data_IF_870267374402
#
_entry.id   IF_870267374402
#
_cell.length_a   1.000
_cell.length_b   1.000
_cell.length_c   1.000
_cell.angle_alpha   90.00
_cell.angle_beta   90.00
_cell.angle_gamma   90.00
#
_symmetry.space_group_name_H-M   'P 1'
#
loop_
_entity.id
_entity.type
_entity.pdbx_description
1 polymer ?
#
# COMPACT_ATOMS: atom_id res chain seq x y z
N UNK A 1 29.37 -14.65 -42.59
CA UNK A 1 28.90 -13.16 -42.26
C UNK A 1 28.91 -12.64 -40.94
N UNK A 2 29.66 -11.14 -41.07
CA UNK A 2 29.89 -10.40 -39.94
C UNK A 2 28.46 -9.72 -39.03
N UNK A 3 28.18 -10.63 -38.02
CA UNK A 3 27.14 -9.89 -37.19
C UNK A 3 27.93 -8.38 -36.41
N UNK A 4 27.82 -7.20 -37.61
CA UNK A 4 27.92 -5.79 -36.65
C UNK A 4 26.12 -6.14 -36.25
N UNK A 5 26.05 -6.24 -35.25
CA UNK A 5 25.43 -5.86 -34.25
C UNK A 5 25.33 -3.77 -34.17
N UNK A 6 24.55 -3.66 -34.62
CA UNK A 6 24.21 -2.02 -34.52
C UNK A 6 24.37 -1.59 -33.95
N UNK A 7 25.16 -0.29 -33.84
CA UNK A 7 26.13 0.51 -33.32
C UNK A 7 25.20 1.30 -32.03
N UNK A 8 23.93 1.87 -32.09
CA UNK A 8 22.98 1.80 -30.78
C UNK A 8 22.71 1.11 -30.01
N UNK A 9 22.78 -0.40 -30.67
CA UNK A 9 22.50 -1.48 -29.65
C UNK A 9 23.33 -1.69 -28.76
N UNK A 10 25.11 -1.32 -29.83
CA UNK A 10 25.94 -1.80 -28.75
C UNK A 10 26.29 -0.25 -27.51
N UNK A 11 25.83 0.46 -28.01
CA UNK A 11 26.25 1.97 -27.31
C UNK A 11 25.13 1.73 -26.00
N UNK A 12 24.05 0.77 -25.97
CA UNK A 12 22.61 0.25 -24.96
C UNK A 12 23.43 -0.49 -24.22
N UNK A 13 24.32 -1.10 -24.15
CA UNK A 13 24.39 -2.52 -24.07
C UNK A 13 25.53 -1.43 -22.84
N UNK A 14 26.64 -1.09 -23.26
CA UNK A 14 27.30 -0.59 -22.25
C UNK A 14 27.10 0.62 -21.55
N UNK A 15 25.95 1.09 -21.87
CA UNK A 15 25.40 1.99 -20.70
C UNK A 15 24.78 0.86 -19.75
N UNK A 16 23.94 -0.29 -20.12
CA UNK A 16 23.33 -1.24 -19.23
C UNK A 16 24.85 -1.88 -18.27
N UNK A 17 25.78 -2.29 -18.74
CA UNK A 17 27.14 -2.70 -17.96
C UNK A 17 27.33 -1.44 -17.18
N UNK A 18 27.84 -0.24 -17.52
CA UNK A 18 27.86 1.21 -16.88
C UNK A 18 27.04 1.21 -15.89
N UNK A 19 25.58 1.14 -15.73
CA UNK A 19 24.19 1.18 -14.59
C UNK A 19 24.97 -0.73 -13.75
N UNK A 20 24.96 -1.44 -14.51
CA UNK A 20 24.98 -3.16 -13.69
C UNK A 20 26.56 -2.44 -12.60
N UNK A 21 27.75 -1.74 -12.83
CA UNK A 21 28.89 -1.58 -12.11
C UNK A 21 28.62 0.03 -10.76
N UNK A 22 27.64 0.78 -11.70
CA UNK A 22 27.61 1.77 -10.39
C UNK A 22 26.56 2.06 -9.90
N UNK A 23 25.26 1.99 -10.53
CA UNK A 23 23.85 1.45 -10.13
C UNK A 23 23.10 0.24 -10.19
N UNK A 24 23.82 -0.58 -9.07
CA UNK A 24 23.23 -2.30 -9.45
C UNK A 24 21.92 -2.70 -9.38
N UNK A 25 20.82 -1.86 -9.09
CA UNK A 25 19.47 -2.04 -9.23
C UNK A 25 18.61 -1.63 -10.47
N UNK A 26 19.63 -0.46 -11.09
CA UNK A 26 19.09 -0.02 -12.37
C UNK A 26 19.67 -0.74 -13.34
N UNK A 27 20.88 -1.77 -13.64
CA UNK A 27 21.41 -2.03 -13.98
C UNK A 27 21.00 -3.63 -14.19
N UNK A 28 20.22 -4.04 -13.46
CA UNK A 28 19.66 -5.62 -12.81
C UNK A 28 18.50 -5.48 -13.72
N UNK A 29 17.02 -4.35 -13.59
CA UNK A 29 16.07 -3.98 -14.30
C UNK A 29 16.52 -4.13 -15.78
N UNK A 30 17.41 -3.01 -16.08
CA UNK A 30 17.73 -2.49 -17.91
C UNK A 30 17.96 -3.83 -18.11
N UNK A 31 18.65 -4.87 -17.44
CA UNK A 31 19.17 -6.25 -18.33
C UNK A 31 18.06 -6.89 -18.77
N UNK A 32 17.40 -6.78 -18.46
CA UNK A 32 15.85 -7.70 -17.89
C UNK A 32 14.73 -7.25 -19.45
N UNK A 33 14.66 -6.26 -19.52
CA UNK A 33 14.25 -5.32 -21.29
C UNK A 33 14.96 -5.85 -21.94
N UNK A 34 13.91 -6.01 -23.25
CA UNK A 34 14.37 -6.84 -24.54
C UNK A 34 14.93 -5.19 -25.31
N UNK A 35 16.04 -5.30 -26.14
CA UNK A 35 16.30 -3.86 -26.67
C UNK A 35 15.84 -4.21 -28.04
N UNK A 36 14.73 -2.93 -28.52
CA UNK A 36 13.76 -2.80 -29.52
C UNK A 36 13.74 -1.56 -30.23
N UNK A 37 13.97 -1.65 -32.11
CA UNK A 37 14.28 -0.24 -32.25
C UNK A 37 12.38 -0.13 -33.16
N UNK A 38 12.46 1.76 -32.40
CA UNK A 38 10.87 1.86 -32.50
C UNK A 38 11.19 3.46 -33.13
N UNK A 39 11.69 3.78 -34.10
CA UNK A 39 12.48 4.82 -34.96
C UNK A 39 11.43 5.34 -35.70
N UNK A 40 10.28 4.63 -35.90
CA UNK A 40 9.03 4.84 -36.72
C UNK A 40 7.85 5.08 -36.05
N UNK A 41 7.74 5.04 -34.98
CA UNK A 41 7.30 5.81 -34.36
C UNK A 41 7.49 6.32 -32.88
N UNK A 42 7.99 6.29 -31.85
CA UNK A 42 8.79 6.75 -30.91
C UNK A 42 10.53 7.84 -31.25
N UNK A 43 9.84 9.56 -30.79
CA UNK A 43 10.25 9.86 -30.49
C UNK A 43 11.93 10.12 -30.33
N UNK A 44 11.96 9.53 -29.10
CA UNK A 44 12.98 8.94 -27.79
C UNK A 44 13.68 7.78 -27.48
N UNK A 45 12.99 7.45 -26.53
CA UNK A 45 13.21 6.18 -26.01
C UNK A 45 11.31 5.76 -25.17
N UNK A 46 10.89 4.61 -24.74
CA UNK A 46 10.03 3.92 -24.45
C UNK A 46 10.29 2.73 -23.70
N UNK A 47 8.93 2.38 -22.70
CA UNK A 47 8.80 1.47 -22.04
C UNK A 47 7.88 0.55 -21.88
N UNK A 48 7.42 -0.34 -22.02
CA UNK A 48 6.22 -1.46 -21.60
C UNK A 48 6.42 -2.63 -20.55
N UNK A 49 7.46 -2.58 -20.02
CA UNK A 49 7.83 -3.07 -18.88
C UNK A 49 8.93 -4.39 -19.40
N UNK A 50 8.86 -5.00 -19.92
CA UNK A 50 9.64 -5.85 -21.12
C UNK A 50 9.99 -5.39 -22.42
N UNK A 51 10.28 -4.17 -23.08
CA UNK A 51 10.75 -3.73 -23.80
C UNK A 51 11.73 -2.13 -23.50
N UNK A 52 12.94 -2.20 -24.01
CA UNK A 52 13.27 -0.73 -24.18
C UNK A 52 12.83 -0.30 -25.40
N UNK A 53 12.03 0.57 -25.93
CA UNK A 53 12.05 0.92 -27.59
C UNK A 53 13.06 2.18 -27.74
N UNK A 54 13.77 2.02 -28.66
CA UNK A 54 14.78 3.33 -28.74
C UNK A 54 14.65 3.93 -29.75
N UNK A 55 14.83 5.21 -30.61
CA UNK A 55 14.69 5.93 -31.98
C UNK A 55 16.57 5.71 -31.64
N UNK A 56 16.79 5.70 -33.13
CA UNK A 56 18.24 5.67 -33.25
C UNK A 56 18.58 6.87 -33.81
N UNK A 57 17.92 7.82 -34.23
CA UNK A 57 18.03 9.34 -34.15
C UNK A 57 18.65 10.11 -32.88
N UNK A 58 17.89 9.79 -32.52
CA UNK A 58 18.19 10.34 -30.58
C UNK A 58 19.06 9.92 -30.07
N UNK A 59 19.44 8.60 -30.32
CA UNK A 59 20.80 7.89 -29.86
C UNK A 59 21.56 7.97 -29.75
N UNK A 60 22.07 8.32 -30.98
CA UNK A 60 23.17 8.31 -32.19
C UNK A 60 24.23 9.57 -31.34
N UNK A 61 23.69 10.45 -31.50
CA UNK A 61 24.28 11.58 -30.80
C UNK A 61 24.29 11.59 -28.98
N UNK A 62 24.02 10.84 -28.08
CA UNK A 62 24.21 10.56 -26.93
C UNK A 62 25.41 10.07 -26.31
N UNK A 63 26.03 10.27 -25.59
CA UNK A 63 27.18 9.92 -24.99
C UNK A 63 26.63 8.40 -23.92
N UNK A 64 27.63 7.91 -24.00
CA UNK A 64 27.01 6.28 -22.85
C UNK A 64 26.51 7.01 -21.55
N UNK A 65 27.15 8.12 -21.04
CA UNK A 65 26.55 8.46 -19.50
C UNK A 65 24.96 8.97 -20.09
N UNK A 66 24.90 9.50 -20.96
CA UNK A 66 23.32 10.40 -21.23
C UNK A 66 22.65 8.78 -21.50
N UNK A 67 22.76 7.75 -22.37
CA UNK A 67 22.16 6.25 -22.26
C UNK A 67 22.17 6.21 -21.07
N UNK A 68 22.86 5.81 -20.27
CA UNK A 68 22.39 5.65 -18.43
C UNK A 68 21.50 6.26 -17.92
N UNK A 69 21.08 7.69 -18.30
CA UNK A 69 19.97 8.50 -17.73
C UNK A 69 19.00 8.01 -18.13
N UNK A 70 18.50 8.04 -19.36
CA UNK A 70 17.55 7.34 -20.37
C UNK A 70 16.63 6.44 -20.48
N UNK A 71 17.97 5.31 -20.06
CA UNK A 71 17.56 3.68 -20.07
C UNK A 71 17.33 3.72 -18.27
N UNK A 72 17.97 4.68 -17.26
CA UNK A 72 17.18 4.31 -15.65
C UNK A 72 16.18 5.07 -15.94
N UNK A 73 15.47 6.24 -16.63
CA UNK A 73 14.64 6.81 -17.10
C UNK A 73 13.27 6.44 -17.22
N UNK A 74 13.27 5.59 -17.90
CA UNK A 74 12.34 4.28 -18.63
C UNK A 74 12.19 3.10 -17.11
N UNK A 75 12.98 3.17 -16.58
CA UNK A 75 12.95 1.97 -15.49
C UNK A 75 11.91 1.91 -14.80
N UNK A 76 12.33 4.01 -14.38
CA UNK A 76 11.82 4.33 -13.28
C UNK A 76 10.17 4.49 -13.95
N UNK A 77 9.79 4.85 -14.68
CA UNK A 77 8.28 4.57 -15.12
C UNK A 77 7.88 3.27 -14.92
N UNK A 78 8.35 2.35 -14.96
CA UNK A 78 7.95 0.87 -14.84
C UNK A 78 8.06 0.48 -13.20
N UNK A 79 8.96 1.10 -12.77
CA UNK A 79 9.17 0.80 -11.42
C UNK A 79 7.80 1.69 -10.25
N UNK A 80 7.63 2.86 -11.22
CA UNK A 80 6.71 3.90 -10.33
C UNK A 80 4.86 3.68 -10.70
N UNK A 81 5.09 2.31 -11.63
CA UNK A 81 3.53 2.01 -12.29
C UNK A 81 2.97 2.94 -13.06
N UNK A 82 3.89 3.79 -13.97
CA UNK A 82 2.99 5.16 -14.37
C UNK A 82 1.99 5.24 -15.11
N UNK A 83 2.00 3.89 -15.87
CA UNK A 83 1.37 3.28 -17.15
C UNK A 83 -0.02 2.88 -16.35
N UNK A 84 0.01 2.29 -15.37
CA UNK A 84 -1.71 1.78 -15.23
C UNK A 84 -1.62 2.82 -13.73
N UNK A 85 -1.29 3.65 -13.34
CA UNK A 85 -1.48 5.14 -12.39
C UNK A 85 -2.53 5.73 -12.70
N UNK A 86 -2.64 6.00 -13.98
CA UNK A 86 -3.59 6.64 -14.92
C UNK A 86 -4.78 7.34 -14.27
N UNK A 87 -5.66 6.56 -14.21
CA UNK A 87 -7.00 6.38 -13.49
C UNK A 87 -7.63 7.51 -13.58
N UNK A 88 -7.87 7.88 -15.10
CA UNK A 88 -8.91 9.01 -15.16
C UNK A 88 -8.83 10.27 -15.45
N UNK A 89 -7.34 10.32 -14.77
CA UNK A 89 -6.54 12.04 -14.82
C UNK A 89 -6.29 12.42 -16.66
N UNK A 90 -5.85 13.44 -16.53
CA UNK A 90 -5.55 14.22 -17.76
C UNK A 90 -3.79 13.79 -18.22
N UNK A 91 -3.81 13.25 -19.42
CA UNK A 91 -3.10 12.26 -19.58
C UNK A 91 -1.32 13.12 -19.64
N UNK A 92 -1.33 14.38 -20.73
CA UNK A 92 -0.51 15.51 -20.48
C UNK A 92 0.31 15.99 -19.12
N UNK A 93 -0.75 16.07 -18.32
CA UNK A 93 -0.07 16.41 -16.59
C UNK A 93 0.15 15.67 -16.50
N UNK A 94 -0.67 14.08 -16.29
CA UNK A 94 0.34 12.81 -15.23
C UNK A 94 1.31 12.56 -16.33
N UNK A 95 1.85 12.83 -17.80
CA UNK A 95 3.45 12.19 -18.25
C UNK A 95 4.03 13.55 -17.68
N UNK A 96 4.07 14.77 -17.29
CA UNK A 96 4.70 15.62 -17.11
C UNK A 96 4.62 15.72 -15.40
N UNK A 97 3.90 15.16 -15.06
CA UNK A 97 3.96 15.33 -13.45
C UNK A 97 5.07 13.60 -13.01
N UNK A 98 4.94 12.54 -14.16
CA UNK A 98 5.55 11.59 -13.80
C UNK A 98 6.93 11.69 -14.42
N UNK A 99 7.20 12.82 -15.20
CA UNK A 99 9.06 13.21 -15.51
C UNK A 99 9.15 13.95 -14.32
N UNK A 100 8.58 14.31 -13.60
CA UNK A 100 9.08 15.25 -12.83
C UNK A 100 9.83 14.55 -11.24
N UNK A 101 9.06 13.56 -11.05
CA UNK A 101 8.99 12.54 -10.17
C UNK A 101 10.41 11.69 -10.50
N UNK A 102 10.20 11.34 -11.87
CA UNK A 102 11.14 10.21 -12.40
C UNK A 102 12.61 11.16 -12.46
N UNK A 103 12.53 12.48 -12.90
CA UNK A 103 13.91 13.33 -13.15
C UNK A 103 14.31 14.01 -12.21
N UNK A 104 13.71 13.96 -10.91
CA UNK A 104 13.50 14.36 -9.44
C UNK A 104 14.61 13.60 -8.86
N UNK A 105 14.33 12.34 -9.20
CA UNK A 105 15.13 11.11 -8.56
C UNK A 105 16.37 10.46 -9.10
N UNK A 106 16.14 11.04 -10.41
CA UNK A 106 17.76 10.48 -11.18
C UNK A 106 18.71 11.93 -11.24
N UNK A 107 18.35 12.84 -11.20
CA UNK A 107 19.05 13.59 -10.55
C UNK A 107 19.48 13.99 -9.53
N UNK A 108 18.78 13.79 -8.43
CA UNK A 108 19.02 13.54 -6.74
C UNK A 108 19.97 12.46 -6.77
N UNK A 109 20.13 11.50 -6.66
CA UNK A 109 20.57 10.58 -6.89
C UNK A 109 22.10 10.29 -7.83
N UNK A 110 22.16 11.22 -8.27
CA UNK A 110 23.26 11.68 -9.23
C UNK A 110 23.47 10.04 -10.40
N UNK A 111 22.66 9.62 -11.24
CA UNK A 111 21.75 8.34 -12.16
C UNK A 111 22.43 8.94 -13.59
N UNK A 112 23.16 8.66 -14.33
CA UNK A 112 23.63 9.15 -15.50
C UNK A 112 24.09 10.58 -15.83
N UNK A 113 24.00 11.13 -16.76
CA UNK A 113 24.03 12.62 -17.43
C UNK A 113 22.61 13.27 -18.21
N UNK A 114 21.95 14.04 -17.67
CA UNK A 114 21.33 14.59 -18.24
C UNK A 114 21.93 15.13 -19.68
N UNK A 115 20.88 14.58 -20.88
CA UNK A 115 20.92 14.76 -22.42
C UNK A 115 20.80 16.13 -22.65
N UNK A 116 21.68 17.46 -23.25
CA UNK A 116 21.23 18.65 -23.20
C UNK A 116 20.72 19.48 -23.97
N UNK A 117 20.40 18.11 -25.12
CA UNK A 117 19.58 18.64 -26.61
C UNK A 117 17.66 18.58 -25.88
N UNK A 118 17.52 17.68 -24.49
CA UNK A 118 16.40 17.60 -23.86
C UNK A 118 15.93 18.73 -22.65
N UNK A 119 14.95 19.48 -22.48
CA UNK A 119 14.16 19.94 -21.72
C UNK A 119 13.92 18.94 -20.67
N UNK A 120 13.99 18.87 -19.56
CA UNK A 120 13.44 17.73 -18.88
C UNK A 120 12.81 18.41 -17.61
N UNK A 121 11.53 17.74 -17.27
CA UNK A 121 10.71 18.18 -15.98
C UNK A 121 11.21 18.08 -15.01
N UNK A 122 11.49 18.70 -14.10
CA UNK A 122 12.79 19.10 -13.17
C UNK A 122 12.82 20.23 -12.31
N UNK A 123 12.07 20.18 -10.70
CA UNK A 123 11.88 20.97 -9.80
C UNK A 123 12.26 20.46 -8.34
N UNK A 124 13.42 21.25 -7.63
CA UNK A 124 13.35 20.41 -6.63
C UNK A 124 12.45 20.65 -5.43
N UNK A 125 11.34 21.64 -5.78
CA UNK A 125 9.93 21.53 -4.96
C UNK A 125 9.11 20.16 -5.07
N UNK A 126 9.52 19.37 -5.93
CA UNK A 126 9.17 18.11 -6.03
C UNK A 126 9.28 16.90 -5.38
N UNK A 127 10.77 17.13 -4.71
CA UNK A 127 11.20 15.96 -4.43
C UNK A 127 10.58 15.39 -3.17
N UNK A 128 9.99 14.01 -2.97
CA UNK A 128 9.46 13.25 -1.85
C UNK A 128 8.19 13.38 -2.15
N UNK A 129 7.63 13.75 -3.31
CA UNK A 129 6.40 14.08 -3.25
C UNK A 129 6.33 12.67 -4.53
N UNK A 130 4.48 12.30 -4.09
CA UNK A 130 3.79 11.47 -4.94
C UNK A 130 3.28 11.37 -6.04
N UNK A 131 3.60 10.99 -7.24
CA UNK A 131 3.16 11.80 -9.15
C UNK A 131 1.73 12.47 -9.26
N UNK A 132 0.75 11.95 -7.86
CA UNK A 132 -0.18 12.21 -7.80
C UNK A 132 -0.37 13.91 -7.46
N UNK A 133 0.31 13.56 -5.83
CA UNK A 133 0.68 15.32 -5.31
C UNK A 133 1.28 15.69 -6.52
N UNK A 134 2.01 15.57 -7.38
CA UNK A 134 2.89 16.71 -8.37
C UNK A 134 1.73 17.01 -9.15
N UNK A 135 0.88 15.92 -9.71
CA UNK A 135 -0.28 16.41 -10.69
C UNK A 135 -1.32 16.93 -10.21
N UNK A 136 -1.99 16.95 -9.55
CA UNK A 136 -2.83 18.48 -8.04
C UNK A 136 -1.66 19.40 -8.33
N UNK A 137 -0.80 19.41 -7.95
CA UNK A 137 0.05 20.92 -8.48
C UNK A 137 -0.25 21.71 -9.48
N UNK A 138 0.47 20.86 -10.45
CA UNK A 138 0.43 20.97 -11.69
C UNK A 138 -1.10 21.55 -12.20
N UNK A 139 -2.05 20.75 -11.92
CA UNK A 139 -3.37 20.90 -12.29
C UNK A 139 -4.18 22.39 -12.21
N UNK A 140 -3.38 22.35 -10.85
CA UNK A 140 -4.22 24.02 -10.18
C UNK A 140 -3.83 25.20 -10.38
N UNK A 141 -1.93 24.83 -11.09
CA UNK A 141 -1.32 26.25 -11.10
C UNK A 141 -1.52 26.74 -12.67
N UNK A 142 -1.78 25.59 -13.80
CA UNK A 142 -2.20 26.06 -14.52
C UNK A 142 -2.98 26.22 -15.58
N UNK A 143 -2.75 27.31 -16.16
CA UNK A 143 -4.04 27.79 -17.24
C UNK A 143 -4.12 26.48 -19.09
N UNK A 144 -5.79 26.98 -19.16
CA UNK A 144 -5.56 26.23 -20.74
C UNK A 144 -4.92 25.79 -21.83
N UNK A 145 -4.04 27.58 -21.83
CA UNK A 145 -2.92 27.58 -22.42
C UNK A 145 -1.41 27.10 -22.54
N UNK A 146 -1.37 26.52 -21.10
CA UNK A 146 -0.29 26.40 -20.93
C UNK A 146 -0.22 24.44 -20.66
N UNK A 147 -1.62 24.36 -20.41
CA UNK A 147 -1.84 22.79 -20.60
C UNK A 147 -1.65 22.25 -22.00
N UNK A 148 -2.92 22.89 -23.10
CA UNK A 148 -2.15 22.96 -24.54
C UNK A 148 -0.46 22.98 -25.27
N UNK A 149 -0.02 23.82 -24.83
CA UNK A 149 1.52 23.46 -24.68
C UNK A 149 2.67 22.50 -24.66
N UNK A 150 1.88 21.98 -23.13
CA UNK A 150 2.31 20.91 -22.45
C UNK A 150 2.30 19.70 -23.67
N UNK A 151 1.14 19.00 -24.20
CA UNK A 151 1.23 17.96 -24.77
C UNK A 151 1.61 18.22 -26.19
N UNK A 152 2.66 19.36 -26.52
CA UNK A 152 3.50 19.59 -27.82
C UNK A 152 4.63 19.14 -27.34
N UNK A 153 5.12 19.25 -26.18
CA UNK A 153 6.06 19.15 -25.34
C UNK A 153 6.60 17.87 -25.02
N UNK A 154 5.67 16.88 -24.58
CA UNK A 154 5.85 15.48 -24.20
C UNK A 154 5.92 14.49 -25.12
N UNK A 155 6.83 13.88 -25.17
CA UNK A 155 7.09 12.46 -25.67
C UNK A 155 5.58 11.14 -25.17
N UNK A 156 4.91 10.84 -25.92
CA UNK A 156 3.59 9.78 -25.14
C UNK A 156 4.36 8.58 -25.29
N UNK A 157 5.14 8.55 -23.92
CA UNK A 157 5.55 7.55 -23.09
C UNK A 157 4.91 6.14 -22.72
N UNK A 158 3.25 6.80 -22.09
CA UNK A 158 2.58 5.76 -20.99
C UNK A 158 1.36 5.48 -21.63
N UNK A 159 1.08 5.50 -23.11
CA UNK A 159 -0.27 5.16 -23.94
C UNK A 159 -0.38 3.23 -24.54
N UNK A 160 -0.40 3.10 -24.26
CA UNK A 160 -0.36 1.27 -24.24
C UNK A 160 -1.42 0.85 -24.62
N UNK A 161 -2.71 1.67 -24.31
CA UNK A 161 -3.95 0.91 -24.32
C UNK A 161 -4.75 1.39 -25.46
N UNK A 162 -4.28 2.82 -26.15
CA UNK A 162 -4.90 3.39 -27.43
C UNK A 162 -4.62 2.40 -28.51
N UNK A 163 -6.08 2.19 -29.30
CA UNK A 163 -5.90 1.35 -31.05
C UNK A 163 -4.88 2.56 -31.55
N UNK A 164 -4.25 2.47 -31.57
CA UNK A 164 -2.84 3.17 -32.52
C UNK A 164 -2.77 2.82 -34.09
N UNK A 165 -2.09 3.35 -35.00
CA UNK A 165 -1.61 2.94 -36.29
C UNK A 165 -1.12 1.52 -36.68
N UNK A 166 -1.46 0.90 -35.54
CA UNK A 166 -0.41 -0.52 -35.22
C UNK A 166 0.61 -0.61 -35.61
N UNK A 167 1.68 0.40 -34.85
CA UNK A 167 2.96 0.53 -34.62
C UNK A 167 3.43 0.21 -33.51
N UNK A 168 2.45 0.70 -32.59
CA UNK A 168 3.00 0.67 -31.15
C UNK A 168 2.28 -1.13 -30.46
N UNK A 169 3.20 -1.53 -29.94
CA UNK A 169 2.30 -3.09 -28.89
C UNK A 169 1.03 -2.12 -28.63
N UNK A 170 0.10 -3.16 -28.32
CA UNK A 170 -1.44 -2.95 -27.94
C UNK A 170 -1.04 -4.50 -26.73
N UNK A 171 -1.93 -4.11 -25.62
CA UNK A 171 -1.66 -4.85 -24.24
C UNK A 171 -3.76 -4.54 -23.78
N UNK A 172 -4.28 -6.03 -23.60
CA UNK A 172 -5.43 -6.29 -22.61
C UNK A 172 -5.33 -5.84 -21.23
N UNK A 173 -6.36 -5.40 -20.62
CA UNK A 173 -6.11 -5.12 -19.26
C UNK A 173 -5.12 -6.27 -18.23
N UNK A 174 -5.64 -7.78 -18.95
CA UNK A 174 -5.12 -9.05 -18.02
C UNK A 174 -3.75 -8.87 -18.75
N UNK A 175 -3.16 -8.64 -19.86
CA UNK A 175 -1.83 -8.72 -20.11
C UNK A 175 -0.70 -7.53 -19.10
N UNK A 176 -1.12 -6.20 -19.33
CA UNK A 176 -1.19 -5.19 -18.58
C UNK A 176 -1.08 -5.26 -16.99
N UNK A 177 -1.75 -6.14 -16.78
CA UNK A 177 -2.21 -6.46 -15.00
C UNK A 177 -0.20 -7.82 -14.97
N UNK A 178 -0.18 -8.82 -15.75
CA UNK A 178 0.33 -10.04 -16.23
C UNK A 178 2.31 -9.15 -15.80
N UNK A 179 1.82 -7.46 -16.95
CA UNK A 179 3.02 -7.21 -17.13
C UNK A 179 3.74 -6.51 -15.78
N UNK A 180 2.25 -5.81 -15.04
CA UNK A 180 2.59 -5.48 -13.55
C UNK A 180 3.06 -5.94 -12.62
N UNK A 181 2.76 -7.12 -12.59
CA UNK A 181 3.04 -8.44 -11.64
C UNK A 181 4.67 -8.79 -12.10
N UNK A 182 5.34 -8.74 -13.11
CA UNK A 182 6.32 -9.43 -13.48
C UNK A 182 7.59 -8.00 -13.39
N UNK A 183 6.98 -6.72 -13.42
CA UNK A 183 7.51 -5.83 -13.28
C UNK A 183 8.11 -5.72 -11.47
N UNK A 184 6.92 -5.97 -10.74
CA UNK A 184 6.93 -5.95 -9.02
C UNK A 184 7.98 -7.22 -8.93
N UNK A 185 8.23 -8.52 -8.82
CA UNK A 185 8.90 -9.37 -9.15
C UNK A 185 10.15 -9.24 -9.61
N UNK A 186 10.54 -8.76 -10.76
CA UNK A 186 11.95 -7.87 -11.33
C UNK A 186 12.62 -7.11 -10.13
N UNK A 187 11.47 -6.23 -9.66
CA UNK A 187 11.74 -5.04 -8.54
C UNK A 187 12.80 -5.72 -7.80
N UNK A 188 11.98 -6.91 -7.43
CA UNK A 188 11.75 -7.08 -5.91
C UNK A 188 13.70 -8.30 -5.95
N UNK A 189 13.47 -8.81 -6.81
CA UNK A 189 14.93 -9.48 -7.40
C UNK A 189 16.04 -8.57 -7.61
N UNK A 190 15.90 -7.23 -8.51
CA UNK A 190 17.06 -6.51 -8.67
C UNK A 190 17.63 -5.61 -7.05
N UNK A 191 16.44 -5.42 -6.49
CA UNK A 191 16.77 -4.77 -5.13
C UNK A 191 17.93 -5.64 -4.20
N UNK A 192 17.27 -6.83 -4.31
CA UNK A 192 18.07 -7.62 -3.68
C UNK A 192 19.61 -8.18 -4.09
N UNK A 193 19.74 -8.21 -5.48
CA UNK A 193 21.21 -8.65 -6.18
C UNK A 193 21.49 -7.14 -5.40
N UNK A 194 21.41 -5.94 -6.00
CA UNK A 194 21.63 -4.70 -5.70
C UNK A 194 22.36 -4.39 -3.97
N UNK A 195 21.71 -4.68 -3.53
CA UNK A 195 21.87 -5.10 -1.39
C UNK A 195 21.36 -3.62 -0.95
N UNK A 196 21.23 -3.56 0.18
CA UNK A 196 20.74 -2.48 0.69
C UNK A 196 21.41 -0.99 0.63
N UNK A 197 22.31 -0.87 0.32
CA UNK A 197 23.03 0.63 0.08
C UNK A 197 22.81 0.78 -1.74
N UNK A 198 22.87 0.12 -1.97
CA UNK A 198 22.99 0.45 -4.00
C UNK A 198 21.12 0.63 -4.81
N UNK A 199 20.03 0.64 -3.41
CA UNK A 199 19.09 0.85 -4.43
C UNK A 199 18.47 2.46 -3.73
N UNK A 200 17.89 3.26 -4.42
CA UNK A 200 17.56 4.29 -4.15
C UNK A 200 16.37 4.01 -3.02
N UNK A 201 16.22 5.25 -1.75
CA UNK A 201 15.72 5.24 -0.58
C UNK A 201 14.12 4.88 -0.45
N UNK A 202 13.46 5.48 -1.71
CA UNK A 202 12.06 5.66 -2.42
C UNK A 202 11.92 3.94 -2.92
N UNK A 203 12.57 3.45 -3.46
CA UNK A 203 12.35 2.25 -4.23
C UNK A 203 12.56 1.18 -2.99
N UNK A 204 13.34 1.42 -1.88
CA UNK A 204 13.27 0.56 -0.58
C UNK A 204 12.11 0.56 0.19
N UNK A 205 11.62 1.35 0.25
CA UNK A 205 10.03 2.24 0.90
C UNK A 205 8.99 1.46 0.33
N UNK A 206 8.90 1.28 -1.17
CA UNK A 206 7.85 0.59 -2.30
C UNK A 206 8.04 -1.07 -1.70
N UNK A 207 9.23 -1.38 -2.08
CA UNK A 207 9.68 -2.68 -1.72
C UNK A 207 9.11 -3.21 -0.02
N UNK A 208 9.70 -2.80 0.72
CA UNK A 208 8.87 -2.41 2.20
C UNK A 208 7.82 -2.94 2.37
N UNK A 209 7.20 -2.08 1.77
CA UNK A 209 5.52 -1.95 1.36
C UNK A 209 4.57 -3.17 0.92
N UNK A 210 5.33 -4.05 -0.19
CA UNK A 210 5.21 -5.00 -0.66
C UNK A 210 5.57 -6.07 -0.06
N UNK A 211 6.55 -6.20 0.35
CA UNK A 211 7.17 -7.72 1.06
C UNK A 211 6.93 -7.55 2.57
N UNK A 212 5.97 -6.18 3.84
CA UNK A 212 5.83 -6.14 4.64
C UNK A 212 4.68 -7.05 4.36
N UNK A 213 4.38 -8.36 5.19
CA UNK A 213 2.92 -8.99 5.06
C UNK A 213 1.71 -8.16 5.90
N UNK A 214 0.78 -8.04 4.96
CA UNK A 214 0.16 -6.72 5.17
C UNK A 214 -0.91 -8.05 6.03
N UNK A 215 -0.30 -7.77 7.49
CA UNK A 215 -1.22 -9.12 8.44
C UNK A 215 -3.04 -8.43 8.12
N UNK A 216 -3.61 -9.87 7.95
CA UNK A 216 -5.13 -9.46 7.19
C UNK A 216 -5.44 -9.15 8.89
N UNK A 217 -6.29 -8.24 9.06
CA UNK A 217 -6.55 -7.12 10.30
C UNK A 217 -7.89 -8.34 10.68
N UNK A 218 -8.79 -9.18 10.00
CA UNK A 218 -9.86 -10.30 10.39
C UNK A 218 -9.20 -10.89 10.74
N UNK A 219 -7.72 -11.74 10.63
CA UNK A 219 -6.90 -12.38 11.81
C UNK A 219 -6.12 -12.17 12.64
N UNK A 220 -5.61 -10.92 12.62
CA UNK A 220 -5.27 -10.70 14.16
C UNK A 220 -6.79 -10.20 15.23
N UNK A 221 -7.60 -9.97 14.73
CA UNK A 221 -9.13 -9.60 14.86
C UNK A 221 -9.64 -11.12 16.31
N UNK A 222 -10.04 -12.66 14.92
CA UNK A 222 -9.57 -13.52 15.27
C UNK A 222 -8.38 -14.27 16.51
N UNK A 223 -7.31 -14.06 16.48
CA UNK A 223 -6.24 -14.14 17.26
C UNK A 223 -6.88 -13.29 18.73
N UNK A 224 -7.26 -12.46 18.58
CA UNK A 224 -7.73 -11.54 19.74
C UNK A 224 -8.69 -11.93 20.73
N UNK A 225 -9.79 -12.43 19.83
CA UNK A 225 -10.91 -12.92 20.46
C UNK A 225 -10.70 -14.53 20.60
N UNK A 226 -9.64 -15.26 20.29
CA UNK A 226 -9.68 -16.55 20.43
C UNK A 226 -8.30 -16.56 21.82
N UNK A 227 -7.46 -15.70 22.06
CA UNK A 227 -6.89 -15.10 22.99
C UNK A 227 -7.90 -15.28 24.55
N UNK A 228 -8.52 -14.24 24.34
CA UNK A 228 -9.60 -14.24 25.53
C UNK A 228 -10.39 -16.15 25.98
N UNK A 229 -10.38 -16.75 24.86
CA UNK A 229 -10.72 -17.92 25.57
C UNK A 229 -10.05 -19.14 26.19
N UNK A 230 -8.48 -18.82 26.36
CA UNK A 230 -7.28 -19.47 26.61
C UNK A 230 -6.81 -19.33 28.02
N UNK A 231 -7.20 -18.59 28.46
CA UNK A 231 -6.54 -17.65 29.83
C UNK A 231 -6.66 -18.08 31.31
N UNK A 232 -7.98 -18.95 30.95
CA UNK A 232 -8.26 -19.10 32.69
C UNK A 232 -7.44 -20.43 32.83
N UNK A 233 -6.81 -20.72 33.48
CA UNK A 233 -6.10 -21.69 34.23
C UNK A 233 -6.60 -22.42 35.72
N UNK A 234 -6.98 -23.32 35.48
CA UNK A 234 -7.71 -24.15 36.66
C UNK A 234 -6.72 -25.08 37.38
N UNK A 235 -6.63 -25.45 38.58
CA UNK A 235 -6.15 -26.40 39.18
C UNK A 235 -7.27 -27.48 39.50
N UNK A 236 -8.23 -27.14 39.04
CA UNK A 236 -9.51 -28.24 39.73
C UNK A 236 -9.14 -29.38 38.25
N UNK A 237 -8.82 -29.25 36.99
CA UNK A 237 -8.73 -29.94 36.35
C UNK A 237 -7.32 -29.84 35.72
N UNK A 238 -5.83 -30.66 36.89
CA UNK A 238 -4.75 -30.43 36.46
C UNK A 238 -4.17 -30.47 35.17
N UNK A 239 -3.48 -30.58 34.58
CA UNK A 239 -2.82 -31.16 33.55
C UNK A 239 -1.91 -32.24 33.53
N UNK A 240 -2.08 -33.45 32.94
CA UNK A 240 -2.17 -34.60 33.62
C UNK A 240 -0.23 -35.02 33.24
N UNK A 241 0.02 -34.15 32.06
CA UNK A 241 1.49 -34.02 31.44
C UNK A 241 2.51 -34.48 32.02
N UNK A 242 2.71 -33.54 33.29
CA UNK A 242 3.35 -33.44 34.44
C UNK A 242 3.92 -33.97 35.25
N UNK A 243 2.23 -35.20 35.13
CA UNK A 243 2.37 -35.99 36.76
C UNK A 243 3.62 -37.49 37.10
N UNK A 244 4.42 -37.67 35.76
CA UNK A 244 5.32 -38.30 35.49
C UNK A 244 6.55 -37.78 36.53
N UNK A 245 6.93 -36.37 36.58
CA UNK A 245 7.89 -35.38 37.21
C UNK A 245 7.18 -35.03 38.56
N UNK A 246 6.65 -35.39 39.01
CA UNK A 246 5.43 -34.96 40.40
C UNK A 246 5.26 -33.63 40.17
N UNK A 247 4.82 -32.88 39.45
CA UNK A 247 4.26 -31.56 39.06
C UNK A 247 2.78 -31.71 38.81
N UNK A 248 2.12 -30.84 39.67
CA UNK A 248 1.23 -30.49 39.32
C UNK A 248 0.66 -29.00 38.60
N UNK A 249 0.31 -29.27 37.58
CA UNK A 249 0.27 -28.15 36.69
C UNK A 249 -1.19 -27.48 36.49
N UNK A 250 -1.49 -26.54 36.53
CA UNK A 250 -2.38 -26.07 36.16
C UNK A 250 -3.09 -26.46 34.97
N UNK A 251 -4.27 -26.93 34.71
CA UNK A 251 -4.92 -27.32 33.36
C UNK A 251 -5.55 -25.95 33.40
N UNK A 252 -6.14 -25.86 31.64
CA UNK A 252 -6.61 -24.87 30.90
C UNK A 252 -8.18 -25.16 31.08
N UNK A 253 -9.27 -24.19 31.67
CA UNK A 253 -10.58 -24.02 31.98
C UNK A 253 -10.93 -23.39 30.29
N UNK A 254 -11.33 -24.31 29.39
CA UNK A 254 -12.19 -23.60 28.44
C UNK A 254 -13.24 -23.66 29.04
N UNK A 255 -13.59 -22.19 29.24
CA UNK A 255 -14.68 -21.50 29.54
C UNK A 255 -14.98 -21.00 28.04
N UNK A 256 -16.21 -21.78 26.98
CA UNK A 256 -16.55 -21.55 26.03
C UNK A 256 -17.10 -20.22 26.00
N UNK A 257 -17.53 -20.12 26.80
CA UNK A 257 -18.04 -17.99 26.59
C UNK A 257 -17.42 -17.01 26.48
N UNK A 258 -17.37 -16.73 25.16
CA UNK A 258 -16.47 -15.33 24.82
C UNK A 258 -17.07 -14.24 25.98
N UNK A 259 -16.79 -13.25 26.31
CA UNK A 259 -17.64 -12.18 26.77
C UNK A 259 -16.66 -10.76 26.15
N UNK A 260 -16.91 -10.21 25.62
CA UNK A 260 -16.22 -8.79 24.40
C UNK A 260 -17.21 -8.15 24.24
N UNK A 261 -16.48 -6.84 25.08
CA UNK A 261 -17.35 -5.35 24.75
C UNK A 261 -16.73 -4.66 23.07
N UNK A 262 -17.74 -4.37 21.82
CA UNK A 262 -17.26 -4.08 20.81
C UNK A 262 -17.84 -2.59 21.14
N UNK A 263 -17.01 -1.88 20.54
CA UNK A 263 -17.10 -0.23 20.18
C UNK A 263 -17.15 0.14 18.54
N UNK A 264 -17.96 0.53 18.37
CA UNK A 264 -18.06 1.11 16.86
C UNK A 264 -17.51 2.83 16.96
N UNK A 265 -16.56 3.85 16.35
CA UNK A 265 -16.67 5.19 15.90
C UNK A 265 -17.59 5.50 15.19
N UNK A 266 -18.70 6.23 15.35
CA UNK A 266 -19.53 6.64 14.86
C UNK A 266 -19.30 8.09 14.32
N UNK A 267 -17.96 8.50 14.47
CA UNK A 267 -17.09 10.01 14.12
C UNK A 267 -17.32 10.02 12.12
N UNK A 268 -17.55 11.29 11.88
CA UNK A 268 -18.00 11.29 10.33
C UNK A 268 -17.14 10.99 9.23
N UNK A 269 -15.82 10.53 9.58
CA UNK A 269 -14.99 9.88 8.97
C UNK A 269 -15.48 8.09 8.40
N UNK A 270 -16.65 7.53 9.17
CA UNK A 270 -16.75 6.52 8.98
C UNK A 270 -17.74 6.00 8.96
N UNK A 271 -17.96 5.63 7.69
CA UNK A 271 -19.44 5.27 6.96
C UNK A 271 -19.96 3.75 7.30
N UNK A 272 -21.72 3.76 7.06
CA UNK A 272 -22.27 2.60 7.37
C UNK A 272 -22.14 1.24 6.73
N UNK A 273 -20.94 1.56 5.58
CA UNK A 273 -20.54 0.40 4.69
C UNK A 273 -19.10 -0.62 5.39
N UNK A 274 -18.26 0.49 6.40
CA UNK A 274 -17.15 -0.18 6.81
C UNK A 274 -17.86 -0.45 8.51
N UNK A 275 -18.76 -0.07 8.97
CA UNK A 275 -19.13 -0.82 9.89
C UNK A 275 -19.80 -2.02 9.70
N UNK A 276 -20.72 -2.15 8.96
CA UNK A 276 -21.26 -3.25 8.20
C UNK A 276 -19.87 -4.17 7.93
N UNK A 277 -19.51 -3.88 7.59
CA UNK A 277 -18.00 -5.05 6.84
C UNK A 277 -17.20 -5.42 8.43
N UNK A 278 -17.39 -4.52 9.40
CA UNK A 278 -16.40 -4.97 10.36
C UNK A 278 -17.32 -5.94 11.64
N UNK A 279 -18.51 -5.49 11.31
CA UNK A 279 -19.91 -5.82 12.30
C UNK A 279 -19.73 -7.84 11.30
N UNK A 280 -19.88 -7.90 9.93
CA UNK A 280 -19.71 -8.92 9.59
C UNK A 280 -18.82 -9.85 9.79
N UNK A 281 -17.52 -9.37 9.66
CA UNK A 281 -16.28 -10.15 9.98
C UNK A 281 -16.48 -10.46 11.60
N UNK A 282 -16.94 -9.85 12.63
CA UNK A 282 -16.90 -9.97 13.66
C UNK A 282 -17.94 -11.48 13.52
N UNK A 283 -18.86 -10.99 13.22
CA UNK A 283 -19.78 -12.35 12.87
C UNK A 283 -19.29 -13.79 12.41
N UNK A 284 -18.42 -13.48 11.57
CA UNK A 284 -17.98 -14.75 10.83
C UNK A 284 -17.08 -15.41 11.74
N UNK A 285 -16.47 -14.68 13.07
CA UNK A 285 -15.77 -15.23 13.93
C UNK A 285 -16.53 -15.62 14.59
N UNK A 286 -17.34 -15.29 15.45
CA UNK A 286 -18.35 -15.86 16.10
C UNK A 286 -19.29 -16.83 16.08
N UNK A 287 -19.74 -17.40 14.89
CA UNK A 287 -20.07 -18.45 14.15
C UNK A 287 -19.36 -19.51 14.49
N UNK A 288 -17.94 -19.26 14.81
CA UNK A 288 -17.72 -20.45 15.13
C UNK A 288 -17.31 -20.97 16.62
N UNK A 289 -18.07 -20.71 17.14
CA UNK A 289 -18.45 -20.78 19.09
C UNK A 289 -20.01 -21.03 18.99
N UNK A 290 -19.64 -21.88 20.03
CA UNK A 290 -21.27 -22.18 20.26
C UNK A 290 -22.13 -21.56 21.22
N UNK A 291 -21.04 -20.77 22.52
CA UNK A 291 -21.57 -19.80 23.07
C UNK A 291 -20.68 -18.72 23.02
N UNK A 292 -21.34 -17.72 23.11
CA UNK A 292 -20.41 -16.33 23.39
C UNK A 292 -21.46 -14.75 23.92
N UNK A 293 -20.80 -13.75 24.32
CA UNK A 293 -21.69 -12.87 25.22
C UNK A 293 -20.70 -11.40 24.69
N UNK A 294 -21.19 -11.06 23.40
CA UNK A 294 -21.19 -9.93 23.03
C UNK A 294 -22.05 -8.73 23.28
N UNK A 295 -21.26 -7.44 24.22
CA UNK A 295 -22.21 -6.24 24.17
C UNK A 295 -21.25 -5.29 22.87
N UNK A 296 -22.24 -4.64 22.14
CA UNK A 296 -21.88 -4.17 21.00
C UNK A 296 -22.78 -2.28 20.91
N UNK A 297 -22.00 -1.62 20.96
CA UNK A 297 -22.55 -0.16 20.92
C UNK A 297 -22.18 0.93 19.83
N UNK A 298 -22.59 1.60 19.85
CA UNK A 298 -21.72 2.87 19.01
C UNK A 298 -21.72 3.90 19.67
N UNK A 299 -20.29 5.02 19.55
CA UNK A 299 -20.15 6.20 20.20
C UNK A 299 -19.34 6.91 18.99
N UNK A 300 -20.11 8.45 20.01
CA UNK A 300 -19.11 9.59 18.95
C UNK A 300 -18.40 10.46 20.64
N UNK A 301 -18.96 11.28 21.04
CA UNK A 301 -18.82 11.95 22.05
C UNK A 301 -19.29 10.77 23.19
N UNK A 302 -20.78 10.31 23.05
CA UNK A 302 -21.16 9.65 24.38
C UNK A 302 -21.67 7.81 23.45
N UNK A 303 -21.82 6.89 24.53
CA UNK A 303 -22.43 5.65 23.97
C UNK A 303 -23.40 5.97 23.42
N UNK A 304 -24.17 5.21 22.47
CA UNK A 304 -25.63 5.14 21.79
C UNK A 304 -25.46 3.76 21.30
N UNK A 305 -27.17 3.31 21.55
CA UNK A 305 -27.29 1.59 20.62
C UNK A 305 -26.76 0.76 21.31
N UNK A 306 -26.80 0.25 23.07
CA UNK A 306 -25.85 -0.91 23.47
C UNK A 306 -26.95 -1.57 23.32
N UNK A 307 -26.40 -2.95 22.91
CA UNK A 307 -27.52 -4.36 23.07
C UNK A 307 -26.71 -5.69 23.10
N UNK A 308 -26.75 -6.29 23.45
CA UNK A 308 -26.35 -7.91 23.99
C UNK A 308 -26.62 -8.55 22.95
N UNK A 309 -25.68 -9.95 22.33
CA UNK A 309 -25.80 -10.52 21.53
C UNK A 309 -25.28 -11.72 21.95
N UNK A 310 -26.16 -13.26 21.43
CA UNK A 310 -25.56 -14.33 22.77
C UNK A 310 -26.14 -15.27 21.36
N UNK A 311 -25.29 -16.56 21.13
CA UNK A 311 -25.77 -17.64 20.07
C UNK A 311 -26.87 -17.76 20.03
N UNK A 312 -27.94 -17.47 20.55
CA UNK A 312 -29.52 -18.05 20.31
C UNK A 312 -30.27 -16.79 20.72
N UNK A 313 -30.16 -15.26 20.26
CA UNK A 313 -30.92 -14.03 19.98
C UNK A 313 -30.80 -13.85 19.01
N UNK A 314 -30.90 -12.31 18.48
CA UNK A 314 -30.81 -11.33 17.58
C UNK A 314 -29.45 -11.94 16.80
N UNK A 315 -29.50 -11.67 15.24
CA UNK A 315 -28.58 -11.61 14.73
C UNK A 315 -27.96 -10.12 14.57
N UNK A 316 -26.97 -10.27 15.22
CA UNK A 316 -25.57 -9.06 15.39
C UNK A 316 -25.59 -7.99 13.76
N UNK A 317 -25.96 -8.72 12.34
CA UNK A 317 -26.58 -8.13 11.37
C UNK A 317 -27.32 -7.02 11.12
N UNK A 318 -28.46 -7.35 12.00
CA UNK A 318 -29.64 -6.57 12.36
C UNK A 318 -29.37 -5.14 13.19
N UNK A 319 -27.65 -5.00 13.85
CA UNK A 319 -27.28 -3.80 14.52
C UNK A 319 -27.41 -2.65 13.70
N UNK A 320 -28.22 -1.76 14.01
CA UNK A 320 -28.79 -0.31 13.48
C UNK A 320 -27.20 0.89 13.71
N UNK A 321 -26.20 1.20 13.26
CA UNK A 321 -25.14 2.01 13.86
C UNK A 321 -25.80 3.28 13.77
N UNK A 322 -25.60 4.63 15.17
CA UNK A 322 -25.91 5.59 15.42
C UNK A 322 -25.01 6.19 15.70
N UNK A 323 -24.62 7.63 14.88
CA UNK A 323 -23.38 8.63 15.48
C UNK A 323 -23.42 9.82 14.25
N UNK A 324 -22.80 10.58 14.90
CA UNK A 324 -22.46 11.57 13.90
C UNK A 324 -21.74 12.87 14.02
N UNK A 325 -20.92 13.13 15.35
CA UNK A 325 -20.52 13.78 16.08
C UNK A 325 -19.13 13.72 16.08
N UNK A 326 -18.43 14.35 17.35
CA UNK A 326 -16.68 14.24 17.18
C UNK A 326 -16.35 13.30 18.15
N UNK A 327 -15.45 12.67 18.00
CA UNK A 327 -14.47 11.73 18.67
C UNK A 327 -13.78 11.67 20.24
N UNK A 328 -14.97 10.91 21.08
CA UNK A 328 -14.23 10.94 22.23
C UNK A 328 -13.78 9.49 23.14
N UNK A 329 -13.15 8.84 22.63
CA UNK A 329 -13.00 7.55 23.36
C UNK A 329 -12.84 7.27 24.82
N UNK A 330 -12.25 8.13 25.65
CA UNK A 330 -12.64 8.04 27.16
C UNK A 330 -14.04 7.60 27.03
N UNK A 331 -15.36 8.37 26.97
CA UNK A 331 -16.57 8.02 26.93
C UNK A 331 -17.51 6.56 27.00
N UNK A 332 -16.22 5.55 26.35
CA UNK A 332 -16.61 4.39 26.36
C UNK A 332 -15.99 3.84 27.60
N UNK A 333 -14.89 3.91 28.31
CA UNK A 333 -14.48 3.36 30.01
C UNK A 333 -15.24 4.19 30.86
N UNK A 334 -16.01 5.86 30.77
CA UNK A 334 -16.71 5.92 31.36
C UNK A 334 -17.89 5.36 31.56
N UNK A 335 -18.25 5.33 30.71
CA UNK A 335 -19.86 3.63 30.22
C UNK A 335 -19.81 2.74 31.32
N UNK A 336 -18.82 2.06 30.67
CA UNK A 336 -18.16 0.69 31.54
C UNK A 336 -18.10 0.87 32.89
N UNK A 337 -17.42 1.86 33.00
CA UNK A 337 -17.50 2.39 34.71
C UNK A 337 -18.99 2.65 35.32
N UNK A 338 -19.51 3.26 34.99
CA UNK A 338 -20.82 3.67 35.21
C UNK A 338 -22.04 2.97 35.21
N UNK A 339 -21.67 1.51 33.99
CA UNK A 339 -22.23 0.30 34.19
C UNK A 339 -22.27 -0.68 34.66
N UNK A 340 -21.19 -0.92 35.34
CA UNK A 340 -20.33 -1.86 36.00
C UNK A 340 -19.78 -3.17 34.69
N UNK A 341 -19.79 -2.41 33.55
CA UNK A 341 -19.34 -3.37 32.72
C UNK A 341 -17.53 -3.78 32.80
N UNK A 342 -17.32 -4.96 33.21
CA UNK A 342 -16.09 -5.53 33.35
C UNK A 342 -15.66 -6.23 31.74
N UNK A 343 -15.34 -6.17 30.85
CA UNK A 343 -14.98 -6.90 30.10
C UNK A 343 -13.81 -7.64 29.82
N UNK A 344 -13.67 -9.14 29.36
CA UNK A 344 -12.59 -9.94 29.29
C UNK A 344 -11.35 -9.05 28.18
N UNK A 345 -12.26 -8.72 27.50
CA UNK A 345 -11.54 -7.52 26.11
C UNK A 345 -12.39 -6.59 25.59
N UNK A 346 -11.74 -5.57 25.30
CA UNK A 346 -12.46 -4.35 24.67
C UNK A 346 -12.17 -4.43 23.30
N UNK A 347 -12.92 -4.32 22.09
CA UNK A 347 -12.76 -4.21 21.01
C UNK A 347 -12.87 -2.58 19.88
N UNK A 348 -12.33 -1.83 19.89
CA UNK A 348 -12.34 -0.38 19.34
C UNK A 348 -12.22 -0.77 17.85
N UNK A 349 -13.42 -0.02 17.22
CA UNK A 349 -13.34 0.24 15.93
C UNK A 349 -12.99 1.43 15.33
N UNK A 350 -12.50 2.27 15.13
CA UNK A 350 -12.25 3.91 14.92
C UNK A 350 -10.97 3.85 13.54
N UNK A 351 -11.48 5.41 13.23
CA UNK A 351 -10.12 6.09 12.32
C UNK A 351 -8.98 6.44 13.05
N UNK A 352 -9.18 6.28 14.63
CA UNK A 352 -7.39 6.24 15.42
C UNK A 352 -7.11 8.09 16.00
N UNK A 353 -8.39 8.65 15.74
CA UNK A 353 -7.96 10.37 15.75
C UNK A 353 -9.48 10.53 17.29
N UNK A 354 -8.53 10.25 18.39
CA UNK A 354 -9.46 10.49 19.62
C UNK A 354 -9.21 12.35 19.81
N UNK A 355 -10.35 13.08 20.44
CA UNK A 355 -10.35 14.26 20.73
C UNK A 355 -9.83 13.54 21.89
N UNK A 356 -8.27 14.20 22.64
CA UNK A 356 -7.51 13.89 24.20
C UNK A 356 -7.21 12.54 24.32
N UNK A 357 -7.80 11.97 25.02
CA UNK A 357 -6.81 10.61 25.55
C UNK A 357 -7.88 9.40 24.44
N UNK A 358 -7.19 8.57 24.59
CA UNK A 358 -6.91 7.20 23.92
C UNK A 358 -7.53 5.96 24.39
N UNK A 359 -8.02 6.75 26.20
CA UNK A 359 -8.88 5.89 27.22
C UNK A 359 -7.96 5.64 28.42
N UNK A 360 -8.05 4.19 29.36
CA UNK A 360 -7.96 3.94 30.49
C UNK A 360 -7.38 2.97 30.38
N UNK A 361 -5.67 2.06 30.13
CA UNK A 361 -5.04 1.32 29.69
C UNK A 361 -5.09 0.07 30.74
N UNK A 362 -5.46 0.34 32.44
CA UNK A 362 -5.81 -0.55 33.50
C UNK A 362 -7.05 -0.76 33.14
N UNK A 363 -7.84 -0.90 32.50
CA UNK A 363 -9.43 -1.11 32.88
C UNK A 363 -9.95 -2.27 32.27
N UNK A 364 -9.45 -2.81 31.12
CA UNK A 364 -9.14 -4.09 30.56
C UNK A 364 -8.56 -4.21 29.12
N UNK A 365 -8.32 -5.17 28.56
CA UNK A 365 -7.22 -6.26 27.63
C UNK A 365 -8.34 -5.09 26.37
N UNK A 366 -7.09 -3.88 25.70
CA UNK A 366 -7.86 -3.49 24.60
C UNK A 366 -7.29 -3.86 23.28
N UNK A 367 -7.78 -3.61 22.25
CA UNK A 367 -7.44 -4.00 21.43
C UNK A 367 -8.21 -2.86 20.22
N UNK A 368 -7.42 -2.17 19.44
CA UNK A 368 -7.64 -1.36 18.56
C UNK A 368 -7.96 -1.49 17.36
N UNK A 369 -8.86 -1.41 16.10
CA UNK A 369 -8.76 -1.95 14.70
C UNK A 369 -8.92 -0.21 13.81
N UNK A 370 -8.21 -0.19 13.05
CA UNK A 370 -7.95 1.19 12.76
C UNK A 370 -8.31 1.42 11.29
N UNK A 371 -9.21 2.65 11.22
CA UNK A 371 -9.54 2.82 9.95
C UNK A 371 -9.03 3.91 8.94
N UNK A 372 -8.49 3.44 8.06
CA UNK A 372 -8.11 4.84 7.26
C UNK A 372 -6.81 5.64 7.63
N UNK A 373 -6.02 5.00 8.66
CA UNK A 373 -4.55 5.75 9.25
C UNK A 373 -3.98 4.38 9.51
N UNK A 374 -2.59 3.99 8.40
CA UNK A 374 -1.92 3.28 8.68
C UNK A 374 -0.96 3.54 9.45
N UNK A 375 -0.74 5.13 10.04
CA UNK A 375 0.60 5.61 11.02
C UNK A 375 0.37 5.65 12.17
N UNK A 376 -0.51 5.49 12.84
CA UNK A 376 -0.90 5.61 14.37
C UNK A 376 -1.01 4.55 14.67
N UNK A 377 -0.03 4.90 15.94
CA UNK A 377 -0.24 3.23 16.70
C UNK A 377 -0.43 3.77 18.22
N UNK A 378 -1.60 3.32 18.65
CA UNK A 378 -2.22 3.88 20.18
C UNK A 378 -1.32 3.53 21.25
N UNK A 379 -1.31 4.16 21.89
CA UNK A 379 -0.07 4.14 22.99
C UNK A 379 -0.45 3.13 24.14
N UNK A 380 -1.42 2.61 23.73
CA UNK A 380 -1.63 0.81 24.35
C UNK A 380 -2.32 0.21 23.71
N UNK A 381 -2.35 -0.72 24.15
CA UNK A 381 -2.90 -2.13 23.47
C UNK A 381 -2.65 -2.97 22.29
N UNK A 382 -3.17 -4.05 21.97
CA UNK A 382 -3.09 -4.43 20.35
C UNK A 382 -3.61 -3.67 19.63
N UNK A 383 -3.16 -3.54 18.22
CA UNK A 383 -3.87 -3.31 17.00
C UNK A 383 -3.70 -3.44 15.96
N UNK A 384 -4.43 -3.30 15.17
CA UNK A 384 -4.38 -3.76 13.53
C UNK A 384 -5.70 -3.00 12.24
N UNK A 385 -4.53 -2.59 11.74
CA UNK A 385 -5.02 -1.99 10.44
C UNK A 385 -6.18 -2.20 9.61
N UNK A 386 -7.51 -1.39 9.38
CA UNK A 386 -8.91 -2.02 8.75
C UNK A 386 -8.37 -1.57 6.92
N UNK A 387 -8.71 -2.44 6.09
CA UNK A 387 -8.51 -2.02 5.38
C UNK A 387 -9.61 -2.38 4.50
N UNK A 388 -10.35 -1.60 4.02
CA UNK A 388 -11.96 -1.55 3.12
C UNK A 388 -11.65 -2.08 1.63
N UNK A 389 -11.87 -2.90 0.73
CA UNK A 389 -11.53 -3.86 0.02
C UNK A 389 -12.77 -3.51 -1.16
N UNK A 390 -12.86 -2.59 -1.56
CA UNK A 390 -13.83 -2.09 -2.73
C UNK A 390 -13.68 -3.22 -3.82
#
# INVERSE_FOLDING_TARGET
MSNYLDPIVDKIVVARVGLLLRHPFFGNMATRLKIEDASDWCATAATDGRHLFYNKDFFKDLTTKQVEFVVAHEILHNVYEHMMRVEGRDRNIWNAAADYSVNGTLVRDKIGEVPPKIKIFHDTKHYGKSTEQIYDEIYDDMDDKELAALGQLLDDHIDWEKDGDGKRPQYSKEELKQIRDEIKEQMMQAAQAAGAGNTPAEIQRMIRELTEPKMNWREILRQQIQSTIKNDYTFMRPNRKAWHMNAILPGTNFDETIDICIAIDMSGSIGDDQAKDFISAVKGIMDEYKEYKIKLWCFDTKVYNEQDFDGYGQDIMEYEVMGGGGTEFMANWDYMKEHDINPKKFIMFTDGYPFGSWGDENYCDTFFVIHGNNTIVPPFGAHAYYEFKN
#
